data_IF_761269159633
#
_entry.id   IF_761269159633
#
_cell.length_a   1.000
_cell.length_b   1.000
_cell.length_c   1.000
_cell.angle_alpha   90.00
_cell.angle_beta   90.00
_cell.angle_gamma   90.00
#
_symmetry.space_group_name_H-M   'P 1'
#
loop_
_entity.id
_entity.type
_entity.pdbx_description
1 polymer ?
#
# COMPACT_ATOMS: atom_id res chain seq x y z
N UNK A 1 -3.23 -17.34 16.30
CA UNK A 1 -4.51 -17.09 15.76
C UNK A 1 -3.95 -16.95 14.49
N UNK A 2 -5.26 -16.91 13.40
CA UNK A 2 -5.18 -16.81 11.75
C UNK A 2 -4.54 -15.49 11.46
N UNK A 3 -4.76 -14.41 12.03
CA UNK A 3 -4.55 -12.94 12.10
C UNK A 3 -3.11 -12.55 13.32
N UNK A 4 -2.88 -13.71 13.80
CA UNK A 4 -1.57 -12.82 14.19
C UNK A 4 -0.35 -12.79 13.81
N UNK A 5 0.20 -11.64 14.43
CA UNK A 5 1.51 -11.22 13.59
C UNK A 5 2.71 -11.16 14.69
N UNK A 6 2.29 -11.89 15.58
CA UNK A 6 3.66 -11.51 16.79
C UNK A 6 4.90 -11.84 16.29
N UNK A 7 5.77 -10.91 16.60
CA UNK A 7 7.33 -11.27 16.05
C UNK A 7 7.58 -11.08 14.84
N UNK A 8 6.58 -10.87 14.17
CA UNK A 8 6.94 -10.51 12.44
C UNK A 8 7.12 -8.81 12.22
N UNK A 9 8.09 -8.65 11.69
CA UNK A 9 8.55 -6.74 11.32
C UNK A 9 8.17 -6.13 9.84
N UNK A 10 7.09 -5.50 9.92
CA UNK A 10 6.20 -4.72 9.01
C UNK A 10 6.64 -3.17 8.75
N UNK A 11 7.42 -3.18 7.31
CA UNK A 11 7.99 -1.71 7.01
C UNK A 11 6.18 -1.28 6.01
N UNK A 12 6.33 -0.11 6.33
CA UNK A 12 5.05 0.55 5.78
C UNK A 12 5.70 2.01 4.77
N UNK A 13 5.37 2.13 4.07
CA UNK A 13 6.04 3.55 3.25
C UNK A 13 4.24 4.25 2.93
N UNK A 14 4.66 5.10 3.09
CA UNK A 14 2.99 6.57 3.48
C UNK A 14 2.79 6.48 4.66
N UNK A 15 3.07 5.82 5.49
CA UNK A 15 2.69 5.12 6.72
C UNK A 15 1.87 6.33 7.41
N UNK A 16 2.66 7.84 7.33
CA UNK A 16 2.15 8.56 8.34
C UNK A 16 0.61 9.10 7.98
N UNK A 17 -0.19 8.51 7.30
CA UNK A 17 -1.52 9.31 7.41
C UNK A 17 -2.26 8.07 6.19
N UNK A 18 -3.53 8.02 6.18
CA UNK A 18 -4.88 7.95 5.73
C UNK A 18 -4.38 6.05 5.66
N UNK A 19 -4.69 5.52 4.41
CA UNK A 19 -4.23 4.07 4.19
C UNK A 19 -2.96 3.62 5.04
N UNK A 20 -1.85 4.37 5.28
CA UNK A 20 -0.87 3.54 5.32
C UNK A 20 -0.73 3.62 6.73
N UNK A 21 -1.31 4.73 7.57
CA UNK A 21 -1.44 4.89 8.76
C UNK A 21 -2.72 3.65 9.59
N UNK A 22 -3.83 3.47 8.86
CA UNK A 22 -4.44 2.30 9.43
C UNK A 22 -3.68 0.96 8.96
N UNK A 23 -3.33 0.71 8.21
CA UNK A 23 -2.51 -0.72 7.82
C UNK A 23 -1.19 -0.96 9.26
N UNK A 24 -0.42 0.24 9.61
CA UNK A 24 0.66 0.25 10.67
C UNK A 24 -0.13 0.43 11.67
N UNK A 25 -1.12 1.32 12.05
CA UNK A 25 -1.71 0.56 13.48
C UNK A 25 -2.53 -0.57 13.40
N UNK A 26 -3.35 -1.26 12.50
CA UNK A 26 -3.52 -2.21 12.48
C UNK A 26 -2.58 -3.80 12.37
N UNK A 27 -1.30 -3.54 12.06
CA UNK A 27 -0.27 -4.55 11.93
C UNK A 27 0.23 -4.66 13.31
N UNK A 28 0.60 -3.50 14.09
CA UNK A 28 0.91 -3.49 15.02
C UNK A 28 0.03 -3.42 16.38
N UNK A 29 -1.06 -3.72 16.10
CA UNK A 29 -2.42 -4.19 16.98
C UNK A 29 -2.79 -5.85 17.23
N UNK A 30 -2.22 -6.11 16.03
CA UNK A 30 -2.23 -7.67 15.70
C UNK A 30 -0.61 -7.98 15.82
N UNK A 31 0.04 -7.81 16.55
CA UNK A 31 1.64 -8.00 17.45
C UNK A 31 2.33 -7.76 16.11
N UNK A 32 2.33 -7.19 15.42
CA UNK A 32 3.95 -7.06 14.60
C UNK A 32 4.32 -5.51 15.12
N UNK A 33 6.14 -6.04 15.36
CA UNK A 33 6.90 -4.41 15.35
C UNK A 33 7.16 -3.56 13.90
N UNK A 34 6.37 -2.57 13.80
CA UNK A 34 5.81 -1.67 12.48
C UNK A 34 7.32 -0.66 12.41
N UNK A 35 7.99 -0.52 11.50
CA UNK A 35 8.30 0.63 10.43
C UNK A 35 7.34 1.70 9.86
N UNK A 36 7.09 2.95 10.25
CA UNK A 36 6.35 3.99 9.70
C UNK A 36 6.98 4.89 9.08
N UNK A 37 6.97 4.56 7.62
CA UNK A 37 7.51 5.69 7.36
C UNK A 37 7.12 6.52 6.06
N UNK A 38 7.52 7.33 5.81
CA UNK A 38 6.91 8.45 4.82
C UNK A 38 7.89 9.95 4.62
N UNK A 39 8.24 10.69 4.15
CA UNK A 39 8.83 12.31 4.03
C UNK A 39 9.09 13.00 4.96
N UNK A 40 7.80 12.84 6.17
CA UNK A 40 7.97 13.78 7.22
C UNK A 40 8.28 12.91 8.21
N UNK A 41 9.48 13.13 8.94
CA UNK A 41 9.49 12.38 10.16
C UNK A 41 8.92 12.44 11.04
N UNK A 42 8.19 13.71 11.50
CA UNK A 42 7.43 14.31 12.88
C UNK A 42 5.84 13.64 12.57
N UNK A 43 5.56 13.23 11.09
CA UNK A 43 3.99 12.81 11.20
C UNK A 43 3.87 11.41 11.38
N UNK A 44 5.43 10.43 10.44
CA UNK A 44 5.64 9.74 11.33
C UNK A 44 6.04 9.16 12.78
N UNK A 45 6.49 9.85 13.63
CA UNK A 45 6.23 9.86 15.14
C UNK A 45 5.26 10.31 15.78
N UNK A 46 4.29 11.04 15.40
CA UNK A 46 2.83 10.29 15.68
C UNK A 46 2.37 9.50 15.52
N UNK A 47 2.39 8.74 14.41
CA UNK A 47 1.63 7.39 14.27
C UNK A 47 2.52 6.54 15.33
N UNK A 48 3.48 6.85 15.35
CA UNK A 48 4.48 5.87 16.55
C UNK A 48 4.05 5.83 17.40
N UNK A 49 3.79 7.20 18.23
CA UNK A 49 3.30 7.19 19.72
C UNK A 49 2.16 6.83 20.02
N UNK A 50 1.25 6.99 18.88
CA UNK A 50 -0.30 6.76 18.96
C UNK A 50 -0.20 4.90 18.91
N UNK A 51 0.88 4.38 18.54
CA UNK A 51 1.04 2.79 18.50
C UNK A 51 1.51 1.68 19.88
N UNK A 52 2.38 3.40 19.97
CA UNK A 52 3.21 2.89 21.53
C UNK A 52 2.32 3.29 22.42
N UNK A 53 1.58 3.80 22.53
CA UNK A 53 0.52 4.15 23.87
C UNK A 53 -0.62 3.19 23.75
N UNK A 54 -0.66 2.37 22.71
CA UNK A 54 -1.77 0.95 22.73
C UNK A 54 -1.19 -0.35 22.65
N UNK A 55 0.45 -0.17 23.61
CA UNK A 55 1.02 -1.50 23.61
C UNK A 55 1.48 -1.63 22.49
N UNK A 56 1.32 -1.12 21.30
CA UNK A 56 2.63 -1.54 20.38
C UNK A 56 3.57 -1.16 19.98
N UNK A 57 4.30 -1.86 19.20
CA UNK A 57 6.32 -1.82 18.96
C UNK A 57 6.36 -0.72 17.48
N UNK A 58 7.07 0.51 17.63
CA UNK A 58 7.03 0.84 16.08
C UNK A 58 8.45 1.74 16.28
N UNK A 59 8.71 2.35 15.06
CA UNK A 59 9.75 2.75 14.86
C UNK A 59 9.36 3.98 13.64
N UNK A 60 9.98 5.27 13.70
CA UNK A 60 9.75 6.25 12.53
C UNK A 60 10.80 6.15 11.86
N UNK A 61 11.00 6.54 10.63
CA UNK A 61 11.88 6.25 9.82
C UNK A 61 11.69 7.26 8.37
N UNK A 62 12.09 8.43 8.25
CA UNK A 62 11.95 9.06 6.85
C UNK A 62 12.41 8.72 5.64
N UNK A 63 11.78 8.31 4.58
CA UNK A 63 11.55 8.32 3.26
C UNK A 63 11.04 8.42 2.11
N UNK A 64 11.58 8.82 0.95
CA UNK A 64 11.27 9.37 0.00
C UNK A 64 10.73 8.43 -1.39
N UNK A 65 9.91 7.64 -1.73
CA UNK A 65 9.73 6.57 -2.44
C UNK A 65 10.45 7.25 -4.11
N UNK A 66 10.62 8.48 -4.13
CA UNK A 66 11.72 8.90 -5.41
C UNK A 66 12.80 8.88 -5.17
N UNK A 67 13.52 8.59 -4.19
CA UNK A 67 15.14 8.44 -3.96
C UNK A 67 15.33 6.98 -3.18
N UNK A 68 15.64 6.28 -4.64
CA UNK A 68 16.22 4.85 -4.10
C UNK A 68 17.22 4.90 -2.73
N UNK A 69 18.23 5.74 -2.72
CA UNK A 69 19.03 6.16 -0.96
C UNK A 69 18.48 5.92 -0.15
N UNK A 70 17.37 6.59 0.15
CA UNK A 70 16.40 6.86 1.05
C UNK A 70 15.89 5.28 1.34
N UNK A 71 15.34 4.90 0.60
CA UNK A 71 14.90 3.46 0.50
C UNK A 71 15.52 2.81 0.94
N UNK A 72 17.06 3.14 0.84
CA UNK A 72 17.79 1.61 1.25
C UNK A 72 18.18 2.22 2.50
N UNK A 73 18.22 3.34 3.19
CA UNK A 73 18.86 3.62 4.43
C UNK A 73 17.22 3.18 5.15
N UNK A 74 16.37 3.05 4.71
CA UNK A 74 14.79 2.78 5.32
C UNK A 74 14.80 1.39 5.50
N UNK A 75 15.27 0.04 4.89
CA UNK A 75 15.60 -1.26 4.96
C UNK A 75 16.63 -1.46 5.84
N UNK A 76 18.15 -0.34 5.96
CA UNK A 76 18.46 -0.46 6.79
C UNK A 76 18.49 -0.35 8.30
N UNK A 77 17.51 0.86 8.57
CA UNK A 77 17.16 1.32 9.76
C UNK A 77 15.73 0.17 10.08
N UNK A 78 15.16 -0.89 9.47
CA UNK A 78 14.32 -2.00 9.63
C UNK A 78 15.09 -2.76 9.98
N UNK A 79 15.81 -3.31 9.54
CA UNK A 79 17.43 -4.40 9.80
C UNK A 79 17.94 -4.07 10.99
N UNK A 80 18.73 -2.62 11.55
CA UNK A 80 19.14 -2.27 12.43
C UNK A 80 18.39 -2.40 13.93
N UNK A 81 16.82 -2.25 13.42
CA UNK A 81 15.94 -2.53 14.88
C UNK A 81 15.58 -3.29 15.01
N UNK A 82 15.08 -3.99 14.24
CA UNK A 82 14.60 -5.20 14.03
C UNK A 82 14.96 -6.65 13.87
N UNK A 83 16.69 -6.47 13.35
CA UNK A 83 16.83 -7.59 12.64
C UNK A 83 16.45 -8.45 11.37
N UNK A 84 15.26 -8.32 10.94
CA UNK A 84 14.71 -8.51 9.41
C UNK A 84 13.33 -8.06 9.29
N UNK A 85 12.99 -8.35 7.82
CA UNK A 85 12.49 -7.80 7.46
C UNK A 85 11.01 -8.36 6.90
N UNK A 86 9.92 -9.12 7.07
CA UNK A 86 9.02 -9.99 7.11
C UNK A 86 7.51 -9.53 6.13
N UNK A 87 7.49 -8.44 6.53
CA UNK A 87 6.48 -8.00 5.56
C UNK A 87 6.74 -6.43 4.84
N UNK A 88 6.60 -6.38 4.16
CA UNK A 88 6.57 -5.01 3.16
C UNK A 88 5.64 -4.15 2.63
N UNK A 89 5.31 -3.39 2.54
CA UNK A 89 3.71 -2.88 2.40
C UNK A 89 4.21 -1.22 1.44
N UNK A 90 4.06 -1.50 0.06
CA UNK A 90 4.35 -0.08 -0.72
C UNK A 90 3.28 0.30 -0.63
N UNK A 91 2.26 1.33 -0.08
CA UNK A 91 1.50 1.85 0.30
C UNK A 91 1.55 3.41 -0.40
N UNK A 92 3.25 3.85 -0.03
CA UNK A 92 3.21 5.31 -0.88
C UNK A 92 2.96 5.76 -2.61
N UNK A 93 2.37 6.37 -3.13
CA UNK A 93 1.96 6.23 -4.44
C UNK A 93 2.02 8.74 -4.61
N UNK A 94 2.39 8.49 -5.76
CA UNK A 94 2.10 10.15 -6.62
C UNK A 94 0.91 10.26 -7.47
N UNK A 95 0.14 11.24 -7.18
CA UNK A 95 -0.49 11.78 -8.61
C UNK A 95 -0.67 13.06 -8.70
N UNK A 96 0.42 13.44 -9.61
CA UNK A 96 0.45 15.26 -9.50
C UNK A 96 0.19 15.47 -10.71
N UNK A 97 -0.86 14.94 -11.50
CA UNK A 97 -1.49 15.13 -12.60
C UNK A 97 -2.62 14.86 -12.77
N UNK A 98 -3.53 15.78 -13.02
CA UNK A 98 -5.29 15.71 -13.01
C UNK A 98 -5.40 16.53 -14.81
N UNK A 99 -6.20 15.47 -15.64
CA UNK A 99 -6.04 16.04 -16.84
C UNK A 99 -5.91 15.26 -17.88
N UNK A 100 -6.83 15.50 -19.18
CA UNK A 100 -6.50 14.61 -20.33
C UNK A 100 -4.94 14.02 -20.63
N UNK A 101 -4.87 12.76 -21.59
CA UNK A 101 -3.61 12.59 -21.70
C UNK A 101 -2.82 13.36 -22.53
N UNK A 102 -3.27 13.93 -23.71
CA UNK A 102 -2.70 14.54 -24.51
C UNK A 102 -2.07 16.04 -24.10
N UNK A 103 -2.67 16.26 -22.41
CA UNK A 103 -1.97 17.57 -21.43
C UNK A 103 -0.50 17.11 -20.64
N UNK A 104 -0.57 15.69 -20.97
CA UNK A 104 0.85 14.89 -20.00
C UNK A 104 1.48 15.39 -20.16
N UNK A 105 2.51 15.88 -19.97
CA UNK A 105 4.21 15.89 -19.86
C UNK A 105 5.23 14.66 -19.59
N UNK A 106 5.98 14.38 -20.42
CA UNK A 106 6.66 13.19 -20.68
C UNK A 106 7.88 13.72 -18.89
N UNK A 107 8.23 13.66 -18.57
CA UNK A 107 8.58 14.37 -17.08
C UNK A 107 7.50 13.62 -15.96
N UNK A 108 6.57 14.51 -16.08
CA UNK A 108 5.43 14.08 -15.25
C UNK A 108 4.63 12.49 -15.35
N UNK A 109 4.69 12.02 -16.53
CA UNK A 109 4.57 10.54 -16.72
C UNK A 109 5.88 9.70 -16.20
N UNK A 110 6.63 9.82 -16.39
CA UNK A 110 7.87 9.40 -15.92
C UNK A 110 8.17 9.97 -14.39
N UNK A 111 7.82 10.50 -13.83
CA UNK A 111 7.74 10.59 -12.67
C UNK A 111 6.29 9.67 -11.45
N UNK A 112 5.45 9.83 -11.92
CA UNK A 112 4.54 9.00 -11.69
C UNK A 112 5.13 7.25 -11.87
N UNK A 113 5.54 6.89 -12.71
CA UNK A 113 5.89 5.39 -13.14
C UNK A 113 7.20 4.79 -12.54
N UNK A 114 7.66 6.33 -12.22
CA UNK A 114 9.09 5.87 -10.99
C UNK A 114 8.68 5.56 -9.47
N UNK A 115 7.85 6.57 -8.92
CA UNK A 115 7.12 6.80 -7.87
C UNK A 115 6.90 5.49 -7.72
N UNK A 116 5.34 5.35 -8.15
CA UNK A 116 4.50 4.28 -8.28
C UNK A 116 4.84 2.49 -8.46
N UNK A 117 5.50 2.56 -9.54
CA UNK A 117 6.00 1.28 -10.07
C UNK A 117 7.57 0.62 -9.36
N UNK A 118 8.94 1.78 -10.05
CA UNK A 118 9.89 1.19 -9.91
C UNK A 118 10.27 1.40 -8.15
N UNK A 119 10.07 2.23 -7.16
CA UNK A 119 10.27 2.14 -5.84
C UNK A 119 9.58 0.76 -5.48
N UNK A 120 8.46 0.30 -5.73
CA UNK A 120 7.94 -1.22 -5.17
C UNK A 120 9.14 -2.38 -5.95
N UNK A 121 9.34 -2.06 -7.14
CA UNK A 121 10.52 -3.44 -7.23
C UNK A 121 11.96 -2.93 -6.96
N UNK A 122 12.27 -1.73 -6.49
CA UNK A 122 13.86 -1.26 -5.56
C UNK A 122 13.28 -2.15 -4.72
N UNK A 123 12.28 -1.88 -3.62
CA UNK A 123 11.72 -2.58 -2.15
C UNK A 123 11.86 -4.12 -2.30
N UNK A 124 11.42 -4.22 -3.29
CA UNK A 124 11.25 -6.04 -3.44
C UNK A 124 12.64 -6.60 -3.49
N UNK A 125 13.64 -6.24 -4.49
CA UNK A 125 14.95 -5.83 -4.60
C UNK A 125 15.49 -6.23 -3.96
N UNK A 126 15.48 -5.08 -2.25
CA UNK A 126 15.94 -5.08 -1.34
C UNK A 126 16.15 -6.09 -0.04
N UNK A 127 14.02 -6.33 -0.23
CA UNK A 127 14.16 -7.39 1.08
C UNK A 127 13.67 -8.70 0.55
N UNK A 128 13.31 -9.09 -0.91
CA UNK A 128 12.95 -10.55 -1.23
C UNK A 128 14.52 -11.92 -1.20
N UNK A 129 15.63 -11.16 -0.98
CA UNK A 129 16.73 -12.10 -0.83
C UNK A 129 16.89 -12.84 0.60
N UNK A 130 16.64 -11.65 1.41
CA UNK A 130 16.40 -12.48 3.01
C UNK A 130 15.11 -13.23 3.26
N UNK A 131 14.06 -12.56 2.65
CA UNK A 131 12.66 -13.03 2.93
C UNK A 131 12.62 -14.62 2.48
N UNK A 132 13.58 -14.82 0.99
CA UNK A 132 13.73 -16.27 0.20
C UNK A 132 14.64 -17.19 1.26
N UNK A 133 15.54 -16.56 1.98
CA UNK A 133 16.61 -17.04 2.56
C UNK A 133 15.69 -17.79 3.68
N UNK A 134 14.91 -17.28 4.51
CA UNK A 134 13.88 -17.98 5.89
C UNK A 134 12.74 -18.39 5.28
N UNK A 135 12.20 -18.12 4.16
CA UNK A 135 11.26 -19.33 3.30
C UNK A 135 10.14 -18.40 3.70
N UNK A 136 9.91 -17.19 4.39
CA UNK A 136 8.50 -16.65 4.62
C UNK A 136 8.94 -15.30 4.34
N UNK A 137 7.73 -14.49 4.13
CA UNK A 137 7.37 -13.01 3.47
C UNK A 137 6.28 -12.88 2.75
N UNK A 138 6.05 -12.06 3.17
CA UNK A 138 4.74 -10.62 2.46
C UNK A 138 4.73 -9.74 1.96
N UNK A 139 4.68 -9.33 0.75
CA UNK A 139 5.15 -7.83 0.07
C UNK A 139 3.43 -7.96 -0.71
N UNK A 140 2.97 -6.70 0.00
CA UNK A 140 1.75 -6.11 -0.43
C UNK A 140 1.99 -4.35 -0.95
N UNK A 141 1.29 -4.66 -2.41
CA UNK A 141 1.30 -3.51 -3.37
C UNK A 141 -0.28 -2.48 -2.91
N UNK A 142 -0.17 -1.31 -2.27
CA UNK A 142 -1.87 -0.72 -2.50
C UNK A 142 -1.88 -0.19 -3.99
N UNK A 143 -2.81 -0.86 -4.58
CA UNK A 143 -2.89 -0.33 -5.65
C UNK A 143 -4.47 0.64 -6.22
N UNK A 144 -5.00 0.96 -6.94
CA UNK A 144 -6.58 1.16 -6.62
C UNK A 144 -7.36 0.56 -7.70
N UNK A 145 -8.87 0.76 -7.55
CA UNK A 145 -9.54 0.02 -8.76
C UNK A 145 -9.63 0.79 -9.84
N UNK A 146 -8.90 2.03 -10.03
CA UNK A 146 -8.25 3.06 -10.79
C UNK A 146 -7.44 1.80 -11.97
N UNK A 147 -6.76 0.77 -11.42
CA UNK A 147 -6.04 -0.06 -12.27
C UNK A 147 -7.08 -1.19 -13.35
N UNK A 148 -8.60 -1.01 -12.44
CA UNK A 148 -9.51 -2.29 -13.60
C UNK A 148 -10.16 -1.44 -14.28
N UNK A 149 -10.07 0.37 -14.15
CA UNK A 149 -10.80 0.82 -15.14
C UNK A 149 -10.53 1.95 -15.56
N UNK A 150 -10.93 2.70 -16.52
CA UNK A 150 -10.52 3.72 -17.50
C UNK A 150 -10.70 5.00 -17.11
N UNK A 151 -10.13 6.15 -17.04
CA UNK A 151 -10.26 7.66 -16.47
C UNK A 151 -9.44 8.59 -18.05
N UNK A 152 -10.56 9.32 -17.96
CA UNK A 152 -10.60 10.45 -18.58
C UNK A 152 -9.56 11.72 -17.66
N UNK A 153 -9.18 11.48 -16.53
CA UNK A 153 -8.19 13.06 -15.83
C UNK A 153 -7.17 12.68 -15.39
N UNK A 154 -6.90 10.90 -14.64
CA UNK A 154 -6.38 10.59 -13.66
C UNK A 154 -5.48 9.34 -14.73
N UNK A 155 -5.70 9.00 -16.46
CA UNK A 155 -5.01 7.58 -16.68
C UNK A 155 -3.84 7.52 -16.73
N UNK A 156 -2.52 8.35 -16.68
CA UNK A 156 -1.49 8.06 -15.69
C UNK A 156 -1.03 7.87 -14.66
N UNK A 157 -1.76 7.91 -13.75
CA UNK A 157 -2.48 7.35 -12.52
C UNK A 157 -2.90 5.99 -12.45
N UNK A 158 -3.89 5.33 -12.78
CA UNK A 158 -4.46 4.33 -13.42
C UNK A 158 -3.40 3.17 -14.25
N UNK A 159 -2.81 3.92 -15.32
CA UNK A 159 -1.33 3.37 -16.03
C UNK A 159 -0.23 2.53 -14.96
N UNK A 160 -0.27 3.12 -13.93
CA UNK A 160 0.93 3.14 -13.15
C UNK A 160 0.18 2.12 -12.05
N UNK A 161 -1.32 1.91 -11.06
CA UNK A 161 -1.89 1.04 -10.53
C UNK A 161 -2.13 -0.12 -11.36
N UNK A 162 -2.42 -0.12 -12.71
CA UNK A 162 -2.58 -1.34 -13.64
C UNK A 162 -0.98 -2.08 -13.52
N UNK A 163 0.28 -1.20 -14.24
CA UNK A 163 1.11 -2.05 -14.04
C UNK A 163 2.18 -2.82 -12.73
N UNK A 164 1.13 -2.05 -11.18
CA UNK A 164 1.18 -2.60 -9.99
C UNK A 164 0.72 -3.69 -10.17
N UNK A 165 -0.32 -4.50 -10.99
CA UNK A 165 -1.03 -5.22 -11.04
C UNK A 165 -0.31 -6.68 -11.67
N UNK A 166 0.43 -6.42 -12.73
CA UNK A 166 1.29 -6.74 -13.50
C UNK A 166 2.46 -7.20 -12.95
N UNK A 167 3.26 -6.34 -12.02
CA UNK A 167 4.26 -6.51 -10.84
C UNK A 167 3.88 -7.86 -9.69
N UNK A 168 2.74 -7.72 -9.54
CA UNK A 168 2.43 -8.58 -8.45
C UNK A 168 2.46 -9.90 -9.12
N UNK A 169 1.89 -10.21 -10.04
CA UNK A 169 2.10 -11.35 -10.75
C UNK A 169 3.14 -12.00 -11.51
N UNK A 170 4.30 -11.06 -11.84
CA UNK A 170 5.28 -11.24 -12.32
C UNK A 170 6.19 -11.69 -11.00
N UNK A 171 6.33 -11.22 -9.99
CA UNK A 171 6.82 -11.28 -8.61
C UNK A 171 6.45 -12.42 -8.03
N UNK A 172 4.99 -12.54 -7.62
CA UNK A 172 4.54 -14.28 -7.46
C UNK A 172 4.87 -15.03 -7.88
N UNK A 173 4.88 -15.29 -9.04
CA UNK A 173 5.91 -15.95 -10.14
C UNK A 173 7.14 -16.44 -9.49
N UNK A 174 8.09 -15.16 -9.58
CA UNK A 174 9.33 -15.39 -9.28
C UNK A 174 9.56 -15.72 -8.00
N UNK A 175 8.76 -14.88 -7.10
CA UNK A 175 9.16 -15.45 -5.41
C UNK A 175 8.93 -16.56 -4.76
N UNK A 176 7.60 -17.12 -5.62
CA UNK A 176 6.45 -17.84 -4.61
C UNK A 176 6.95 -19.26 -4.41
N UNK A 177 8.22 -19.32 -5.40
CA UNK A 177 9.16 -20.88 -4.74
C UNK A 177 9.61 -20.86 -3.56
N UNK A 178 9.77 -19.24 -3.08
CA UNK A 178 10.71 -19.21 -1.82
C UNK A 178 9.33 -19.00 -0.65
N UNK A 179 8.57 -18.79 -0.73
CA UNK A 179 6.77 -19.22 0.13
C UNK A 179 6.83 -17.35 0.33
N UNK A 180 7.37 -16.79 -0.41
CA UNK A 180 7.03 -15.38 -0.08
C UNK A 180 5.71 -15.01 -1.32
N UNK A 181 4.67 -14.48 -0.59
CA UNK A 181 3.40 -14.12 -1.11
C UNK A 181 3.22 -12.84 -1.45
N UNK A 182 3.03 -12.39 -2.95
CA UNK A 182 2.98 -11.17 -3.26
C UNK A 182 1.78 -10.80 -3.34
N UNK A 183 0.53 -9.47 -3.10
CA UNK A 183 -0.48 -9.69 -3.32
C UNK A 183 -0.62 -8.17 -3.41
N UNK A 184 -1.84 -7.44 -4.16
CA UNK A 184 -2.38 -6.21 -4.42
C UNK A 184 -3.68 -5.68 -3.29
N UNK A 185 -4.11 -4.69 -3.09
CA UNK A 185 -5.41 -4.69 -2.51
C UNK A 185 -5.61 -3.09 -3.02
N UNK A 186 -6.73 -3.50 -4.07
CA UNK A 186 -7.32 -2.37 -5.17
C UNK A 186 -8.10 -1.36 -4.34
N UNK A 187 -8.42 -0.55 -3.28
CA UNK A 187 -8.86 0.35 -3.05
C UNK A 187 -10.13 0.90 -3.63
N UNK A 188 -11.33 1.19 -3.48
CA UNK A 188 -12.38 2.23 -4.05
C UNK A 188 -11.86 3.72 -3.42
N UNK A 189 -13.13 4.61 -3.38
CA UNK A 189 -12.67 6.15 -2.99
C UNK A 189 -12.26 6.29 -1.51
N UNK A 190 -11.49 6.24 -0.71
CA UNK A 190 -11.21 6.08 0.26
C UNK A 190 -11.14 7.49 1.03
N UNK A 191 -11.74 8.06 2.38
CA UNK A 191 -11.40 9.23 2.93
C UNK A 191 -10.27 9.75 3.58
N UNK A 192 -9.42 10.33 2.40
CA UNK A 192 -8.15 9.93 2.52
C UNK A 192 -7.59 11.69 2.22
N UNK A 193 -6.21 12.22 2.85
CA UNK A 193 -6.05 13.84 2.28
C UNK A 193 -5.48 13.51 1.28
N UNK A 194 -4.95 12.28 0.87
CA UNK A 194 -4.56 11.86 -0.84
C UNK A 194 -6.12 12.01 -1.98
N UNK A 195 -7.17 11.93 -1.20
CA UNK A 195 -8.49 11.60 -2.24
C UNK A 195 -9.21 13.05 -1.88
N UNK A 196 -8.63 13.74 -1.00
CA UNK A 196 -9.84 15.08 -0.20
C UNK A 196 -10.61 15.69 -1.58
N UNK A 197 -9.79 15.81 -2.44
CA UNK A 197 -10.40 16.70 -3.68
C UNK A 197 -11.56 15.93 -4.31
N UNK A 198 -11.33 14.67 -4.17
CA UNK A 198 -12.90 14.01 -4.94
C UNK A 198 -13.80 13.67 -3.40
N UNK A 199 -13.63 13.53 -2.24
CA UNK A 199 -14.76 13.17 -1.54
C UNK A 199 -15.34 14.36 -0.99
N UNK A 200 -14.56 15.32 -0.67
CA UNK A 200 -15.16 16.89 -0.41
C UNK A 200 -16.24 17.51 -1.33
N UNK A 201 -15.84 16.84 -2.48
CA UNK A 201 -16.62 17.30 -3.67
C UNK A 201 -18.09 16.66 -3.42
N UNK A 202 -19.06 17.61 -3.34
CA UNK A 202 -20.24 16.11 -2.90
C UNK A 202 -20.63 15.73 -3.89
N UNK A 203 -20.70 16.31 -5.41
CA UNK A 203 -21.12 15.43 -6.42
C UNK A 203 -20.41 14.29 -7.01
N UNK A 204 -19.03 14.40 -6.52
CA UNK A 204 -18.10 13.20 -7.15
C UNK A 204 -18.09 12.14 -5.91
N UNK A 205 -18.93 12.91 -4.80
CA UNK A 205 -18.54 11.85 -3.70
C UNK A 205 -20.06 10.97 -3.63
N UNK A 206 -21.42 12.25 -3.97
CA UNK A 206 -22.39 11.29 -3.87
C UNK A 206 -22.85 10.28 -5.40
N UNK A 207 -22.01 10.56 -6.21
CA UNK A 207 -22.02 9.57 -7.49
C UNK A 207 -20.93 8.05 -7.06
N UNK A 208 -20.38 8.45 -6.61
CA UNK A 208 -19.35 7.10 -6.23
C UNK A 208 -20.10 6.37 -4.72
N UNK A 209 -20.98 6.92 -4.17
CA UNK A 209 -21.83 6.15 -3.11
C UNK A 209 -23.05 5.86 -3.67
N UNK A 210 -23.31 6.52 -4.91
CA UNK A 210 -24.84 5.84 -5.04
C UNK A 210 -24.30 4.14 -6.52
N UNK A 211 -23.00 4.26 -6.79
CA UNK A 211 -22.27 3.36 -7.35
C UNK A 211 -22.09 2.00 -6.61
N UNK A 212 -21.06 2.24 -5.30
CA UNK A 212 -20.87 1.73 -4.44
C UNK A 212 -22.08 0.54 -3.78
N UNK A 213 -22.39 -0.77 -4.20
CA UNK A 213 -23.37 -1.74 -3.01
C UNK A 213 -23.44 -0.89 -1.58
N UNK A 214 -22.50 -0.81 -1.11
CA UNK A 214 -22.74 -0.47 0.42
C UNK A 214 -22.88 0.99 0.54
N UNK A 215 -22.91 1.57 -0.26
CA UNK A 215 -24.07 2.95 -0.29
C UNK A 215 -22.93 4.19 0.57
N UNK A 216 -21.86 3.91 0.32
CA UNK A 216 -20.46 4.63 1.08
C UNK A 216 -19.24 4.82 0.60
N UNK A 217 -18.56 5.57 0.78
CA UNK A 217 -16.99 5.55 0.37
C UNK A 217 -16.69 4.97 1.65
N UNK A 218 -15.40 4.32 1.72
CA UNK A 218 -14.41 3.67 2.47
C UNK A 218 -13.73 4.73 3.51
N UNK A 219 -13.82 4.17 4.78
CA UNK A 219 -12.39 4.51 5.53
C UNK A 219 -11.05 3.78 5.30
N UNK A 220 -10.30 4.43 6.02
CA UNK A 220 -8.78 4.07 5.65
C UNK A 220 -8.65 2.39 6.57
N UNK A 221 -9.55 2.33 7.80
CA UNK A 221 -9.64 0.69 8.49
C UNK A 221 -10.82 -0.29 8.09
N UNK A 222 -11.19 0.34 6.92
CA UNK A 222 -11.86 -0.42 5.57
C UNK A 222 -10.78 -0.99 5.02
N UNK A 223 -9.57 -1.05 4.71
CA UNK A 223 -8.19 -1.35 4.17
C UNK A 223 -7.00 -1.92 4.77
N UNK A 224 -6.78 -1.67 6.08
CA UNK A 224 -5.78 -1.59 7.19
C UNK A 224 -5.99 -3.70 7.39
N UNK A 225 -7.32 -4.10 7.60
CA UNK A 225 -7.88 -5.18 7.95
C UNK A 225 -7.24 -6.19 6.87
N UNK A 226 -7.73 -5.55 5.91
CA UNK A 226 -7.16 -6.64 4.30
C UNK A 226 -5.78 -6.95 4.05
N UNK A 227 -4.80 -5.65 4.56
CA UNK A 227 -3.62 -5.93 4.74
C UNK A 227 -2.60 -6.73 6.11
N UNK A 228 -3.79 -6.71 6.88
CA UNK A 228 -3.34 -8.07 8.04
C UNK A 228 -3.95 -9.17 7.56
N UNK A 229 -4.78 -9.25 6.86
CA UNK A 229 -5.48 -10.64 6.20
C UNK A 229 -4.39 -11.28 5.30
N UNK A 230 -3.56 -9.95 4.25
CA UNK A 230 -2.78 -11.12 3.36
C UNK A 230 -1.35 -10.61 3.85
N UNK A 231 -1.11 -10.43 5.27
CA UNK A 231 0.21 -10.49 5.66
C UNK A 231 -0.17 -11.53 6.41
N UNK A 232 -0.83 -12.10 7.23
CA UNK A 232 -0.86 -12.98 8.22
C UNK A 232 -1.07 -14.65 7.34
N UNK A 233 -1.26 -15.47 8.21
CA UNK A 233 -1.37 -17.35 8.34
C UNK A 233 -2.80 -17.23 8.05
N UNK A 234 -4.01 -15.99 7.66
CA UNK A 234 -4.72 -15.86 7.07
C UNK A 234 -4.71 -16.20 5.28
N UNK A 235 -4.27 -15.33 5.10
CA UNK A 235 -3.64 -15.66 3.55
C UNK A 235 -2.31 -16.35 3.23
N UNK A 236 -1.94 -17.46 3.75
CA UNK A 236 -0.95 -18.92 3.40
C UNK A 236 -1.53 -18.88 2.57
N UNK A 237 -2.45 -18.96 1.57
CA UNK A 237 -2.74 -19.50 0.24
C UNK A 237 -3.02 -18.12 -1.00
N UNK A 238 -2.62 -17.23 -0.35
CA UNK A 238 -3.44 -15.71 -1.30
C UNK A 238 -2.06 -15.74 -2.04
N UNK A 239 -1.73 -15.46 -3.11
CA UNK A 239 -0.27 -15.05 -3.59
C UNK A 239 -0.78 -14.37 -5.50
N UNK A 240 -0.48 -13.56 -5.98
CA UNK A 240 -0.39 -13.01 -7.16
C UNK A 240 -1.88 -11.96 -7.28
N UNK A 241 -2.49 -12.10 -6.05
CA UNK A 241 -4.03 -11.77 -6.06
C UNK A 241 -3.67 -10.49 -6.07
N UNK A 242 -5.20 -9.82 -5.95
CA UNK A 242 -5.66 -8.45 -6.31
C UNK A 242 -6.79 -8.55 -5.39
N UNK A 243 -6.89 -7.99 -4.42
CA UNK A 243 -8.04 -8.18 -3.34
C UNK A 243 -8.70 -6.96 -3.55
N UNK A 244 -9.72 -6.58 -4.32
CA UNK A 244 -10.62 -5.76 -4.44
C UNK A 244 -11.44 -5.13 -3.03
N UNK A 245 -10.91 -3.90 -2.47
CA UNK A 245 -11.80 -3.58 -1.51
C UNK A 245 -12.19 -1.63 -1.53
N UNK A 246 -13.62 -2.00 -2.21
CA UNK A 246 -14.32 -1.15 -2.88
C UNK A 246 -15.72 -0.59 -2.48
N UNK A 247 -16.50 -1.03 -1.77
CA UNK A 247 -17.60 -1.20 -1.31
C UNK A 247 -18.87 -1.90 -2.54
N UNK A 248 -18.21 -2.65 -3.37
CA UNK A 248 -18.83 -3.39 -4.31
C UNK A 248 -18.73 -1.87 -5.86
N UNK A 249 -18.02 -0.84 -5.69
CA UNK A 249 -18.24 -0.68 -7.17
C UNK A 249 -17.80 -1.09 -8.23
N UNK A 250 -16.65 -1.71 -8.45
CA UNK A 250 -16.31 -2.43 -9.84
C UNK A 250 -17.59 -3.50 -10.22
N UNK A 251 -17.91 -4.86 -8.68
CA UNK A 251 -18.61 -5.45 -8.97
C UNK A 251 -20.41 -4.95 -8.74
N UNK A 252 -21.22 -4.10 -8.94
CA UNK A 252 -21.80 -3.53 -9.07
C UNK A 252 -22.55 -3.47 -10.71
N UNK A 253 -23.02 -4.33 -11.00
CA UNK A 253 -23.79 -3.82 -12.76
C UNK A 253 -24.31 -3.00 -12.81
N UNK A 254 -24.40 -2.51 -13.84
CA UNK A 254 -25.17 -1.29 -14.35
C UNK A 254 -26.61 -1.46 -14.04
N UNK A 255 -27.42 -0.71 -13.43
CA UNK A 255 -29.11 -0.54 -12.83
C UNK A 255 -29.50 -0.21 -13.70
#
# INVERSE_FOLDING_TARGET
MMFDLTGKVAVVTGGSRGIGRSICEQMAAHGAKVVVSSRKLPACEEVVKGIKAKGGEAIAVAASISDRAQLENLVAAARKAYGQIDIMVCNAASNPYFGPLTGLKEDVFQKIMMNNVMSNLWLMNMVGPEMAERRDGAFIIVSSIGALVGSAHIAAYNMSKAADLSLVKSLAMEWGKHNIRVNAIAPGLIQTDFARALWENPQIRGAQESKAALKRIGQPDDIGGVAVFLASKAGAFVCGQCIIADGGVIGSGAE
#
